data_IF_554418852425
#
_entry.id   IF_554418852425
#
_cell.length_a   1.000
_cell.length_b   1.000
_cell.length_c   1.000
_cell.angle_alpha   90.00
_cell.angle_beta   90.00
_cell.angle_gamma   90.00
#
_symmetry.space_group_name_H-M   'P 1'
#
loop_
_entity.id
_entity.type
_entity.pdbx_description
1 polymer ?
#
# COMPACT_ATOMS: atom_id res chain seq x y z
N UNK A 1 15.94 7.44 9.75
CA UNK A 1 14.65 8.07 9.34
C UNK A 1 13.80 7.10 8.45
N UNK A 2 12.11 7.09 8.87
CA UNK A 2 11.21 6.11 8.74
C UNK A 2 11.16 6.65 7.33
N UNK A 3 11.73 6.15 5.81
CA UNK A 3 11.03 5.87 4.87
C UNK A 3 9.46 5.79 4.98
N UNK A 4 8.96 6.91 4.08
CA UNK A 4 7.46 6.35 4.02
C UNK A 4 6.92 6.63 2.49
N UNK A 5 6.57 5.53 1.72
CA UNK A 5 5.71 5.87 0.57
C UNK A 5 4.80 6.26 0.42
N UNK A 6 4.71 7.10 -0.87
CA UNK A 6 3.51 7.83 -1.39
C UNK A 6 2.73 7.34 -2.10
N UNK A 7 1.22 7.11 -1.39
CA UNK A 7 0.38 6.34 -2.35
C UNK A 7 -0.38 7.02 -3.31
N UNK A 8 -0.76 7.57 -4.54
CA UNK A 8 -1.70 8.64 -4.89
C UNK A 8 -2.87 7.90 -5.03
N UNK A 9 -3.89 8.97 -5.30
CA UNK A 9 -5.46 8.30 -5.31
C UNK A 9 -5.67 7.22 -6.28
N UNK A 10 -6.11 5.78 -6.12
CA UNK A 10 -6.25 4.79 -6.58
C UNK A 10 -7.80 4.34 -6.80
N UNK A 11 -8.41 3.06 -7.26
CA UNK A 11 -9.40 2.58 -7.39
C UNK A 11 -9.39 1.34 -6.72
N UNK A 12 -8.35 1.10 -5.53
CA UNK A 12 -8.14 -0.30 -5.22
C UNK A 12 -8.87 0.30 -3.41
N UNK A 13 -9.27 1.71 -3.12
CA UNK A 13 -9.82 1.95 -2.01
C UNK A 13 -8.56 2.60 -0.89
N UNK A 14 -7.48 2.20 -1.10
CA UNK A 14 -6.28 2.63 -0.52
C UNK A 14 -6.12 4.28 -0.02
N UNK A 15 -6.50 5.07 0.70
CA UNK A 15 -6.22 6.79 0.99
C UNK A 15 -5.18 6.84 0.33
N UNK A 16 -5.14 8.15 -0.65
CA UNK A 16 -4.07 8.95 -0.95
C UNK A 16 -3.56 9.18 0.59
N UNK A 17 -2.38 9.21 0.27
CA UNK A 17 -1.35 9.62 1.16
C UNK A 17 -0.05 8.73 1.24
N UNK A 18 0.83 9.11 3.12
CA UNK A 18 2.25 8.71 3.29
C UNK A 18 1.73 7.79 4.24
N UNK A 19 2.38 6.39 3.49
CA UNK A 19 2.62 5.45 4.39
C UNK A 19 3.86 4.50 5.00
N UNK A 20 3.74 4.41 6.53
CA UNK A 20 5.13 3.89 7.12
C UNK A 20 4.99 2.49 6.58
N UNK A 21 6.03 1.45 6.81
CA UNK A 21 6.33 -0.14 6.55
C UNK A 21 5.12 -0.89 7.08
N UNK A 22 5.25 -0.34 8.47
CA UNK A 22 4.13 -1.29 9.30
C UNK A 22 2.23 -1.01 8.74
N UNK A 23 2.20 -0.09 8.12
CA UNK A 23 1.00 -0.08 7.08
C UNK A 23 1.09 -0.30 6.35
N UNK A 24 1.95 -0.25 5.43
CA UNK A 24 1.99 -1.39 4.15
C UNK A 24 1.64 -2.59 4.85
N UNK A 25 2.40 -3.29 5.36
CA UNK A 25 2.26 -4.90 5.97
C UNK A 25 0.43 -4.62 6.54
N UNK A 26 0.31 -3.79 7.25
CA UNK A 26 -1.46 -3.87 7.41
C UNK A 26 -2.31 -3.96 5.92
N UNK A 27 -1.83 -3.21 5.31
CA UNK A 27 -2.44 -3.59 3.99
C UNK A 27 -2.72 -4.63 2.95
N UNK A 28 -1.24 -5.23 3.30
CA UNK A 28 -1.05 -6.02 2.89
C UNK A 28 -1.66 -7.79 2.93
N UNK A 29 -2.00 -7.58 4.50
CA UNK A 29 -2.34 -8.82 5.28
C UNK A 29 -4.43 -8.16 5.16
N UNK A 30 -4.72 -7.43 4.92
CA UNK A 30 -6.49 -6.71 4.73
C UNK A 30 -6.63 -6.90 3.78
N UNK A 31 -5.86 -7.37 2.50
CA UNK A 31 -5.62 -7.39 1.30
C UNK A 31 -5.46 -8.52 0.54
N UNK A 32 -4.79 -9.51 1.49
CA UNK A 32 -4.06 -10.71 1.04
C UNK A 32 -5.26 -11.49 0.30
N UNK A 33 -6.22 -11.49 0.34
CA UNK A 33 -7.19 -12.34 -1.11
C UNK A 33 -7.28 -11.41 -2.21
N UNK A 34 -6.82 -10.12 -2.67
CA UNK A 34 -7.05 -9.46 -3.60
C UNK A 34 -5.75 -8.98 -4.34
N UNK A 35 -5.45 -10.27 -5.05
CA UNK A 35 -4.60 -10.29 -6.05
C UNK A 35 -3.70 -8.57 -6.95
N UNK A 36 -4.83 -7.77 -7.21
CA UNK A 36 -4.49 -6.44 -7.69
C UNK A 36 -4.38 -5.62 -6.32
N UNK A 37 -4.69 -5.11 -5.38
CA UNK A 37 -4.23 -4.19 -4.62
C UNK A 37 -3.29 -5.07 -4.07
N UNK A 38 -2.65 -6.20 -3.81
CA UNK A 38 -1.42 -6.44 -3.15
C UNK A 38 -0.10 -6.45 -4.66
N UNK A 39 -0.64 -6.29 -5.68
CA UNK A 39 0.31 -6.21 -6.81
C UNK A 39 0.44 -4.01 -6.65
N UNK A 40 -0.06 -3.40 -6.88
CA UNK A 40 -0.67 -2.32 -6.12
C UNK A 40 0.54 -1.84 -5.36
N UNK A 41 0.80 -2.55 -4.21
CA UNK A 41 0.74 -1.98 -2.93
C UNK A 41 2.62 -1.99 -3.32
N UNK A 42 2.90 -3.82 -3.55
CA UNK A 42 4.20 -3.54 -4.10
C UNK A 42 5.02 -3.15 -5.23
N UNK A 43 4.23 -2.79 -5.85
CA UNK A 43 4.97 -1.46 -7.06
C UNK A 43 4.97 -0.13 -6.26
N UNK A 44 4.16 0.02 -5.11
CA UNK A 44 5.08 1.27 -4.70
C UNK A 44 5.99 1.41 -3.74
N UNK A 45 6.18 0.00 -3.42
CA UNK A 45 7.38 -0.81 -2.63
C UNK A 45 8.75 -0.65 -3.29
N UNK A 46 8.59 -0.38 -4.89
CA UNK A 46 10.08 -0.56 -5.81
C UNK A 46 10.67 0.38 -5.78
#
# INVERSE_FOLDING_TARGET
MIEKIYFPENDYGIKEGYYAWHELVALLRENCDKADVVRFIADMME
#
